data_IF_861943597422
#
_entry.id   IF_861943597422
#
_cell.length_a   1.000
_cell.length_b   1.000
_cell.length_c   1.000
_cell.angle_alpha   90.00
_cell.angle_beta   90.00
_cell.angle_gamma   90.00
#
_symmetry.space_group_name_H-M   'P 1'
#
loop_
_entity.id
_entity.type
_entity.pdbx_description
1 polymer ?
#
# COMPACT_ATOMS: atom_id res chain seq x y z
N UNK A 1 10.16 -22.69 0.90
CA UNK A 1 10.00 -23.36 2.72
C UNK A 1 12.04 -23.34 3.10
N UNK A 2 12.15 -22.10 3.59
CA UNK A 2 13.04 -21.67 4.21
C UNK A 2 13.80 -22.99 5.56
N UNK A 3 14.36 -23.74 5.74
CA UNK A 3 14.74 -24.34 6.47
C UNK A 3 15.47 -23.37 7.70
N UNK A 4 16.06 -23.60 8.83
CA UNK A 4 16.47 -22.26 9.51
C UNK A 4 18.18 -22.39 8.78
N UNK A 5 18.22 -21.02 8.58
CA UNK A 5 19.43 -20.33 8.36
C UNK A 5 20.65 -20.05 9.54
N UNK A 6 21.60 -20.07 10.02
CA UNK A 6 22.93 -19.79 10.82
C UNK A 6 23.64 -19.15 11.06
N UNK A 7 23.74 -17.94 11.43
CA UNK A 7 24.94 -17.13 11.12
C UNK A 7 25.97 -17.02 11.25
N UNK A 8 27.11 -17.03 11.29
CA UNK A 8 28.36 -17.74 12.20
C UNK A 8 28.96 -16.82 13.01
N UNK A 9 28.74 -17.69 14.44
CA UNK A 9 28.91 -16.66 15.67
C UNK A 9 27.61 -16.81 16.07
N UNK A 10 26.31 -17.25 15.60
CA UNK A 10 25.65 -17.66 16.22
C UNK A 10 25.18 -18.69 16.96
N UNK A 11 24.45 -18.57 18.16
CA UNK A 11 23.74 -19.99 18.85
C UNK A 11 23.46 -21.07 18.07
N UNK A 12 23.72 -22.51 18.78
CA UNK A 12 23.00 -23.76 17.67
C UNK A 12 21.78 -23.30 17.55
N UNK A 13 21.12 -22.78 18.60
CA UNK A 13 19.84 -22.70 18.26
C UNK A 13 18.66 -21.67 17.97
N UNK A 14 19.59 -21.11 17.52
CA UNK A 14 19.19 -19.58 16.96
C UNK A 14 19.18 -19.75 15.17
N UNK A 15 17.44 -19.69 14.38
CA UNK A 15 17.46 -19.86 13.41
C UNK A 15 17.11 -18.87 12.90
N UNK A 16 17.42 -18.41 11.48
CA UNK A 16 17.10 -16.43 10.85
C UNK A 16 16.23 -17.28 9.77
N UNK A 17 15.18 -16.97 9.89
CA UNK A 17 14.19 -17.01 8.43
C UNK A 17 14.70 -16.39 7.52
N UNK A 18 14.87 -16.78 6.23
CA UNK A 18 15.77 -16.27 5.14
C UNK A 18 14.65 -17.06 3.88
N UNK A 19 14.23 -16.65 3.44
CA UNK A 19 13.91 -16.58 1.49
C UNK A 19 15.03 -16.83 0.97
N UNK A 20 15.42 -18.47 -0.06
CA UNK A 20 16.29 -18.33 -0.77
C UNK A 20 15.73 -18.55 -1.97
N UNK A 21 16.65 -18.59 -2.91
CA UNK A 21 16.81 -19.21 -4.16
C UNK A 21 18.49 -19.51 -4.77
N UNK A 22 17.99 -20.20 -5.99
CA UNK A 22 19.43 -20.52 -6.34
C UNK A 22 19.57 -19.68 -8.29
N UNK A 23 20.17 -18.57 -8.56
CA UNK A 23 19.97 -18.26 -9.66
C UNK A 23 21.21 -17.87 -10.93
N UNK A 24 20.64 -17.82 -11.59
CA UNK A 24 22.26 -17.87 -13.21
C UNK A 24 22.79 -16.29 -12.42
N UNK A 25 24.23 -16.59 -13.19
CA UNK A 25 24.81 -15.19 -13.06
C UNK A 25 23.98 -13.55 -13.77
N UNK A 26 23.46 -14.15 -14.54
CA UNK A 26 22.76 -12.94 -15.92
C UNK A 26 21.31 -12.56 -14.90
N UNK A 27 20.63 -12.94 -13.39
CA UNK A 27 19.31 -12.79 -13.10
C UNK A 27 19.71 -11.64 -12.41
N UNK A 28 20.03 -10.62 -12.29
CA UNK A 28 20.28 -9.48 -11.58
C UNK A 28 19.65 -8.41 -12.46
N UNK A 29 20.54 -8.67 -13.88
CA UNK A 29 20.34 -8.10 -14.83
C UNK A 29 19.11 -8.41 -15.68
N UNK A 30 18.71 -9.30 -15.75
CA UNK A 30 17.27 -9.59 -16.28
C UNK A 30 16.17 -9.12 -15.14
N UNK A 31 16.26 -8.68 -14.11
CA UNK A 31 15.46 -8.55 -13.11
C UNK A 31 15.66 -7.15 -12.80
N UNK A 32 16.80 -6.36 -13.55
CA UNK A 32 17.58 -4.82 -13.19
C UNK A 32 17.54 -4.47 -11.42
N UNK A 33 17.97 -5.68 -11.01
CA UNK A 33 18.63 -5.50 -9.46
C UNK A 33 19.90 -4.56 -9.49
N UNK A 34 19.97 -3.84 -8.66
CA UNK A 34 21.08 -2.95 -8.63
C UNK A 34 21.43 -4.11 -7.32
N UNK A 35 23.24 -3.78 -7.69
CA UNK A 35 24.26 -4.24 -6.41
C UNK A 35 24.19 -3.18 -5.91
N UNK A 36 24.47 -3.46 -4.28
CA UNK A 36 25.07 -2.15 -3.47
C UNK A 36 26.30 -2.01 -3.00
N UNK A 37 26.83 -3.27 -2.83
CA UNK A 37 28.36 -3.56 -2.34
C UNK A 37 28.63 -5.38 -2.63
N UNK A 38 29.85 -5.17 -2.92
CA UNK A 38 30.98 -6.73 -3.34
C UNK A 38 30.72 -6.67 -4.82
N UNK A 39 30.27 -8.15 -5.17
CA UNK A 39 30.20 -8.32 -6.59
C UNK A 39 28.84 -9.69 -6.89
N UNK A 40 28.18 -9.83 -8.19
CA UNK A 40 27.49 -10.80 -8.09
C UNK A 40 28.52 -12.05 -8.72
N UNK A 41 27.68 -13.01 -8.95
CA UNK A 41 28.35 -14.63 -9.78
C UNK A 41 28.92 -13.92 -10.94
N UNK A 42 29.78 -14.81 -11.38
CA UNK A 42 30.54 -15.56 -12.45
C UNK A 42 30.61 -16.62 -12.92
N UNK A 43 30.32 -17.40 -13.97
CA UNK A 43 30.08 -18.08 -14.22
C UNK A 43 32.29 -18.95 -14.48
N UNK A 44 33.02 -17.81 -14.60
CA UNK A 44 34.21 -18.10 -14.74
C UNK A 44 35.38 -18.32 -13.20
N UNK A 45 34.30 -17.91 -11.84
CA UNK A 45 34.86 -18.29 -10.59
C UNK A 45 34.52 -19.50 -9.89
N UNK A 46 35.01 -20.35 -9.94
CA UNK A 46 34.35 -21.43 -9.21
C UNK A 46 33.90 -22.09 -8.06
N UNK A 47 34.64 -20.85 -6.94
CA UNK A 47 34.06 -20.22 -5.50
C UNK A 47 32.92 -19.90 -5.25
N UNK A 48 32.55 -19.21 -6.73
CA UNK A 48 30.94 -19.61 -6.73
C UNK A 48 29.52 -20.37 -5.93
N UNK A 49 30.34 -21.32 -6.25
CA UNK A 49 29.62 -22.65 -6.02
C UNK A 49 29.39 -22.66 -4.25
N UNK A 50 30.10 -22.26 -4.03
CA UNK A 50 29.98 -21.74 -2.21
C UNK A 50 30.30 -20.12 -1.86
N UNK A 51 29.33 -19.26 -2.88
CA UNK A 51 29.18 -18.22 -2.71
C UNK A 51 27.58 -18.09 -2.27
N UNK A 52 27.38 -16.60 -1.47
CA UNK A 52 26.06 -16.14 -1.38
C UNK A 52 25.80 -14.93 -1.64
N UNK A 53 25.01 -14.17 -2.17
CA UNK A 53 24.18 -13.06 -1.95
C UNK A 53 23.05 -12.46 -1.72
N UNK A 54 22.42 -11.53 -0.59
CA UNK A 54 21.92 -11.29 -0.23
C UNK A 54 21.27 -9.93 0.01
N UNK A 55 20.30 -9.62 0.17
CA UNK A 55 19.32 -8.17 0.12
C UNK A 55 19.91 -7.58 1.35
N UNK A 56 19.51 -6.40 1.34
CA UNK A 56 19.23 -4.62 2.07
C UNK A 56 18.94 -5.41 3.60
N UNK A 57 17.91 -6.10 3.60
CA UNK A 57 17.67 -6.43 4.86
C UNK A 57 17.88 -7.66 5.53
N UNK A 58 18.87 -8.70 4.24
CA UNK A 58 19.51 -9.84 5.18
C UNK A 58 20.72 -9.14 5.75
N UNK A 59 21.42 -8.41 4.83
CA UNK A 59 22.58 -7.26 5.63
C UNK A 59 22.49 -6.67 6.84
N UNK A 60 21.50 -6.14 6.86
CA UNK A 60 20.97 -5.16 7.89
C UNK A 60 20.93 -6.27 9.52
N UNK A 61 20.93 -7.46 9.66
CA UNK A 61 21.02 -8.97 10.45
C UNK A 61 21.53 -8.78 11.20
N UNK A 62 23.02 -8.25 10.30
CA UNK A 62 24.73 -8.60 10.62
C UNK A 62 25.41 -6.95 10.98
N UNK A 63 24.34 -6.30 11.22
CA UNK A 63 24.57 -4.99 12.26
C UNK A 63 24.71 -4.20 10.83
N UNK A 64 25.28 -2.96 11.90
CA UNK A 64 26.22 -1.94 10.65
C UNK A 64 27.38 -2.06 10.56
N UNK A 65 27.95 -3.64 10.45
CA UNK A 65 29.25 -3.60 9.52
C UNK A 65 29.13 -4.24 8.37
N UNK A 66 30.15 -3.92 7.65
CA UNK A 66 30.02 -4.87 5.77
C UNK A 66 29.65 -6.70 6.29
N UNK A 67 28.47 -7.19 5.86
CA UNK A 67 28.00 -8.39 5.74
C UNK A 67 28.95 -9.17 4.72
N UNK A 68 30.11 -8.62 4.14
CA UNK A 68 30.80 -9.02 2.94
C UNK A 68 32.06 -9.64 3.49
N UNK A 69 32.46 -11.09 3.46
CA UNK A 69 33.20 -11.80 3.62
C UNK A 69 32.37 -12.66 5.38
N UNK A 70 31.34 -12.24 5.74
CA UNK A 70 30.99 -13.24 6.96
C UNK A 70 30.52 -14.64 6.37
N UNK A 71 30.04 -15.38 6.96
CA UNK A 71 29.16 -16.71 6.19
C UNK A 71 27.98 -17.06 6.57
N UNK A 72 27.17 -17.74 6.09
CA UNK A 72 25.66 -18.40 6.22
C UNK A 72 25.93 -19.70 6.08
N UNK A 73 25.29 -20.31 6.83
CA UNK A 73 24.61 -21.86 6.51
C UNK A 73 23.83 -21.76 5.89
N UNK A 74 23.45 -22.34 4.74
CA UNK A 74 21.94 -22.77 4.43
C UNK A 74 22.63 -24.44 4.14
N UNK A 75 21.52 -24.74 4.28
CA UNK A 75 21.51 -26.66 3.71
C UNK A 75 22.66 -27.68 4.09
N UNK A 76 22.51 -26.97 5.36
CA UNK A 76 24.18 -27.77 6.13
C UNK A 76 24.89 -27.45 5.85
N UNK A 77 25.13 -26.49 4.81
CA UNK A 77 26.63 -26.05 3.98
C UNK A 77 27.07 -24.63 4.31
N UNK A 78 28.39 -24.25 4.40
CA UNK A 78 28.77 -22.86 4.81
C UNK A 78 28.61 -22.31 3.16
N UNK A 79 28.34 -20.95 3.39
CA UNK A 79 28.55 -20.35 2.08
C UNK A 79 28.73 -18.82 2.89
N UNK A 80 30.05 -17.93 1.46
CA UNK A 80 30.35 -16.71 2.00
C UNK A 80 29.54 -16.04 1.68
N UNK A 81 29.28 -14.35 2.58
CA UNK A 81 28.81 -13.29 1.71
C UNK A 81 29.92 -12.86 0.75
N UNK A 82 29.70 -12.76 -0.54
CA UNK A 82 30.26 -11.75 -1.77
C UNK A 82 29.78 -10.71 -2.35
N UNK A 83 28.08 -10.13 -2.02
CA UNK A 83 27.70 -9.34 -2.39
C UNK A 83 26.35 -9.04 -1.69
N UNK A 84 26.40 -7.72 -1.35
CA UNK A 84 24.59 -7.04 -1.29
C UNK A 84 23.79 -6.34 -2.90
N UNK A 85 22.84 -6.62 -2.54
CA UNK A 85 21.98 -6.48 -3.13
C UNK A 85 20.72 -5.45 -3.04
N UNK A 86 20.33 -4.73 -3.43
CA UNK A 86 19.11 -3.54 -3.33
C UNK A 86 18.27 -4.51 -2.71
N UNK A 87 16.79 -4.17 -2.07
CA UNK A 87 16.14 -4.93 -1.58
C UNK A 87 14.52 -4.37 -2.95
N UNK A 88 14.16 -5.96 -2.33
CA UNK A 88 13.25 -6.42 -4.01
C UNK A 88 12.25 -6.86 -2.98
N UNK A 89 10.56 -7.17 -3.86
CA UNK A 89 9.68 -8.18 -3.18
C UNK A 89 10.09 -9.57 -4.01
N UNK A 90 10.48 -10.55 -3.19
CA UNK A 90 10.30 -12.47 -3.61
C UNK A 90 9.51 -12.71 -3.24
N UNK A 91 8.41 -12.03 -2.85
CA UNK A 91 6.49 -12.54 -2.72
C UNK A 91 5.62 -11.47 -3.18
N UNK A 92 4.20 -11.37 -2.41
CA UNK A 92 3.56 -10.44 -3.03
C UNK A 92 3.69 -9.41 -2.44
N UNK A 93 3.48 -7.77 -2.83
CA UNK A 93 4.14 -6.59 -2.93
C UNK A 93 3.51 -6.37 -1.51
N UNK A 94 2.49 -7.07 -1.04
CA UNK A 94 1.31 -6.15 0.25
C UNK A 94 2.49 -7.16 1.59
N UNK A 95 3.26 -7.84 1.36
CA UNK A 95 3.81 -8.44 2.33
C UNK A 95 5.60 -7.05 2.69
N UNK A 96 6.10 -7.02 3.71
CA UNK A 96 7.61 -7.02 3.85
C UNK A 96 8.50 -7.50 3.28
N UNK A 97 9.54 -6.78 2.67
CA UNK A 97 10.67 -7.43 2.41
C UNK A 97 11.36 -7.86 3.09
N UNK A 98 11.30 -9.18 3.33
CA UNK A 98 11.91 -10.18 3.65
C UNK A 98 13.57 -10.37 3.43
N UNK A 99 14.00 -10.96 4.48
CA UNK A 99 15.40 -11.17 4.55
C UNK A 99 15.70 -12.00 3.45
N UNK A 100 16.18 -12.01 2.40
CA UNK A 100 16.45 -13.01 0.93
C UNK A 100 18.28 -13.31 0.37
N UNK A 101 18.53 -14.60 0.47
CA UNK A 101 19.34 -14.92 -0.39
C UNK A 101 19.25 -15.32 -1.71
N UNK A 102 20.30 -15.28 -2.54
CA UNK A 102 20.82 -15.97 -3.88
C UNK A 102 21.46 -16.51 -3.79
N UNK A 103 21.88 -17.94 -3.96
CA UNK A 103 22.83 -19.12 -4.49
C UNK A 103 22.96 -19.04 -5.63
N UNK A 104 23.86 -19.66 -6.10
CA UNK A 104 25.19 -19.46 -6.97
C UNK A 104 24.06 -21.09 -7.77
N UNK A 105 23.46 -20.92 -8.89
CA UNK A 105 23.23 -21.65 -10.05
C UNK A 105 23.68 -21.88 -11.05
N UNK A 106 24.66 -22.85 -11.33
CA UNK A 106 25.26 -22.86 -12.97
C UNK A 106 24.34 -22.98 -14.35
N UNK A 107 22.97 -22.74 -14.17
CA UNK A 107 22.48 -22.74 -14.86
C UNK A 107 21.75 -23.44 -16.25
N UNK A 108 22.34 -25.06 -15.37
CA UNK A 108 21.76 -26.47 -16.07
C UNK A 108 20.36 -26.64 -16.52
N UNK A 109 20.15 -27.11 -17.76
CA UNK A 109 18.60 -27.03 -17.68
C UNK A 109 18.49 -28.25 -17.04
N UNK A 110 19.18 -29.01 -16.09
CA UNK A 110 18.51 -30.52 -15.45
C UNK A 110 17.87 -30.08 -14.65
N UNK A 111 18.49 -29.17 -13.62
CA UNK A 111 18.14 -28.96 -12.35
C UNK A 111 17.70 -27.94 -12.25
N UNK A 112 17.48 -27.08 -13.26
CA UNK A 112 16.67 -26.08 -12.71
C UNK A 112 14.97 -25.87 -13.28
N UNK A 113 14.21 -25.54 -11.98
CA UNK A 113 12.76 -25.82 -12.52
C UNK A 113 11.78 -24.84 -13.82
N UNK A 114 12.64 -23.56 -13.55
CA UNK A 114 11.65 -22.43 -13.90
C UNK A 114 12.86 -21.47 -14.75
N UNK A 115 12.80 -21.55 -15.72
CA UNK A 115 13.50 -20.26 -16.75
C UNK A 115 12.97 -18.66 -16.82
N UNK A 116 13.63 -17.79 -16.47
CA UNK A 116 12.83 -16.27 -16.79
C UNK A 116 13.24 -15.52 -17.72
N UNK A 117 12.90 -14.91 -18.84
CA UNK A 117 13.59 -14.21 -19.95
C UNK A 117 13.03 -12.90 -19.93
N UNK A 118 13.87 -11.90 -20.32
CA UNK A 118 13.34 -10.58 -20.67
C UNK A 118 13.01 -10.17 -21.57
N UNK A 119 12.27 -9.61 -21.90
CA UNK A 119 11.42 -9.61 -23.34
C UNK A 119 11.56 -8.10 -23.24
N UNK A 120 11.66 -6.97 -24.75
CA UNK A 120 12.10 -5.80 -25.30
C UNK A 120 10.68 -4.89 -25.45
N UNK A 121 9.82 -5.76 -24.72
CA UNK A 121 8.30 -5.22 -25.15
C UNK A 121 7.95 -4.85 -26.33
N UNK A 122 8.54 -4.47 -27.47
CA UNK A 122 8.29 -4.49 -29.27
C UNK A 122 7.26 -5.61 -29.64
N UNK A 123 7.02 -6.27 -29.70
CA UNK A 123 6.61 -7.55 -29.97
C UNK A 123 6.61 -8.99 -28.96
N UNK A 124 5.65 -8.83 -27.93
CA UNK A 124 5.56 -9.75 -27.17
C UNK A 124 5.13 -11.35 -27.47
N UNK A 125 4.19 -11.07 -28.34
CA UNK A 125 3.78 -12.13 -28.99
C UNK A 125 4.29 -12.93 -30.06
N UNK A 126 5.31 -12.30 -31.18
CA UNK A 126 6.16 -13.26 -31.66
C UNK A 126 7.26 -13.55 -30.85
N UNK A 127 7.40 -12.81 -29.66
CA UNK A 127 8.35 -13.32 -29.02
C UNK A 127 8.32 -15.02 -28.18
N UNK A 128 7.09 -14.86 -27.60
CA UNK A 128 6.29 -16.31 -27.29
C UNK A 128 6.43 -17.11 -28.31
N UNK A 129 5.73 -16.87 -29.13
CA UNK A 129 5.41 -18.52 -29.91
C UNK A 129 6.82 -18.40 -30.53
N UNK A 130 7.68 -17.64 -30.50
CA UNK A 130 9.43 -18.05 -31.13
C UNK A 130 9.59 -19.09 -29.72
N UNK A 131 9.44 -18.71 -28.42
CA UNK A 131 9.89 -19.43 -27.16
C UNK A 131 9.11 -20.86 -27.46
N UNK A 132 7.95 -20.73 -27.62
CA UNK A 132 7.17 -22.03 -27.65
C UNK A 132 7.14 -23.41 -28.92
N UNK A 133 7.61 -22.40 -29.81
CA UNK A 133 8.22 -23.50 -30.81
C UNK A 133 9.95 -24.42 -30.46
N UNK A 134 10.75 -23.06 -30.04
CA UNK A 134 11.88 -23.33 -29.97
C UNK A 134 12.25 -24.35 -28.83
N UNK A 135 11.41 -24.56 -28.08
CA UNK A 135 11.15 -25.21 -26.64
C UNK A 135 10.42 -26.93 -27.09
N UNK A 136 9.35 -26.48 -27.86
CA UNK A 136 9.23 -28.35 -28.64
C UNK A 136 9.70 -28.78 -29.20
N UNK A 137 10.89 -27.59 -30.43
CA UNK A 137 11.29 -28.15 -31.07
C UNK A 137 12.63 -29.21 -30.34
N UNK A 138 13.50 -28.30 -28.78
CA UNK A 138 14.30 -28.95 -28.51
C UNK A 138 14.16 -30.21 -27.48
N UNK A 139 12.69 -30.00 -26.96
CA UNK A 139 12.21 -30.85 -26.19
C UNK A 139 10.73 -31.33 -26.07
N UNK A 140 10.49 -32.01 -27.29
CA UNK A 140 9.41 -32.43 -27.93
C UNK A 140 9.00 -33.53 -26.84
N UNK A 141 9.11 -34.16 -25.70
CA UNK A 141 8.50 -34.65 -24.87
C UNK A 141 8.76 -34.25 -23.20
N UNK A 142 9.09 -32.81 -23.15
CA UNK A 142 8.48 -32.04 -21.81
C UNK A 142 7.47 -31.09 -22.38
N UNK A 143 7.04 -31.05 -21.21
CA UNK A 143 5.57 -30.03 -20.95
C UNK A 143 6.40 -28.99 -19.94
N UNK A 144 6.43 -27.62 -20.81
CA UNK A 144 6.48 -26.42 -20.83
C UNK A 144 5.16 -25.52 -20.58
N UNK A 145 5.09 -24.88 -19.46
CA UNK A 145 3.99 -24.24 -18.96
C UNK A 145 4.63 -22.61 -19.43
N UNK A 146 4.42 -22.08 -20.31
CA UNK A 146 5.16 -20.89 -20.45
C UNK A 146 3.88 -19.75 -19.78
N UNK A 147 4.05 -19.53 -18.17
CA UNK A 147 3.39 -18.29 -17.87
C UNK A 147 4.08 -16.61 -17.72
N UNK A 148 3.05 -16.00 -18.01
CA UNK A 148 3.33 -14.69 -17.89
C UNK A 148 3.42 -13.99 -16.97
N UNK A 149 4.25 -13.35 -16.25
CA UNK A 149 4.66 -12.31 -15.35
C UNK A 149 3.40 -11.26 -15.23
N UNK A 150 2.74 -10.70 -16.30
CA UNK A 150 1.72 -9.98 -16.43
C UNK A 150 0.21 -10.19 -15.95
N UNK A 151 -0.27 -11.51 -16.59
CA UNK A 151 -1.33 -11.87 -16.79
C UNK A 151 -2.31 -12.29 -15.76
N UNK A 152 -1.53 -13.19 -15.08
CA UNK A 152 -2.98 -14.14 -14.28
C UNK A 152 -2.33 -14.29 -12.87
N UNK A 153 -1.09 -14.56 -12.26
CA UNK A 153 -1.23 -14.73 -10.62
C UNK A 153 -1.31 -13.21 -10.23
N UNK A 154 0.23 -12.27 -10.20
CA UNK A 154 -0.19 -11.07 -9.43
C UNK A 154 -0.95 -9.79 -10.02
N UNK A 155 -1.85 -10.54 -11.23
CA UNK A 155 -3.08 -9.14 -11.21
C UNK A 155 -4.15 -9.76 -10.55
N UNK A 156 -4.28 -11.09 -10.19
CA UNK A 156 -5.20 -11.66 -9.30
C UNK A 156 -5.38 -11.19 -8.07
N UNK A 157 -4.20 -11.09 -7.86
CA UNK A 157 -4.01 -10.68 -5.81
C UNK A 157 -4.14 -9.14 -5.92
N UNK A 158 -3.74 -8.30 -7.21
CA UNK A 158 -4.04 -6.89 -7.15
C UNK A 158 -5.33 -6.88 -7.60
N UNK A 159 -6.36 -7.77 -8.57
CA UNK A 159 -7.90 -7.07 -8.62
C UNK A 159 -8.32 -7.51 -7.43
N UNK A 160 -8.16 -8.31 -6.32
CA UNK A 160 -8.85 -8.72 -4.96
C UNK A 160 -8.62 -7.30 -4.51
N UNK A 161 -7.55 -6.81 -4.60
CA UNK A 161 -7.42 -6.12 -3.57
C UNK A 161 -7.98 -4.49 -3.61
N UNK A 162 -7.97 -4.36 -5.37
CA UNK A 162 -8.61 -3.21 -6.50
C UNK A 162 -10.47 -3.49 -5.67
N UNK A 163 -10.44 -4.71 -5.83
CA UNK A 163 -12.17 -4.61 -5.78
C UNK A 163 -12.50 -4.71 -4.23
N UNK A 164 -11.70 -5.31 -2.97
CA UNK A 164 -12.18 -4.65 -1.76
C UNK A 164 -12.36 -3.03 -1.62
N UNK A 165 -11.23 -2.21 -2.46
CA UNK A 165 -10.86 -0.81 -2.20
C UNK A 165 -12.18 -0.26 -3.16
N UNK A 166 -12.95 -0.66 -3.88
CA UNK A 166 -13.86 -0.59 -4.72
C UNK A 166 -15.05 -0.23 -3.63
N UNK A 167 -15.66 -1.48 -3.24
CA UNK A 167 -16.72 -2.22 -1.61
C UNK A 167 -16.01 -0.47 -0.66
N UNK A 168 -14.85 -0.73 -0.17
CA UNK A 168 -14.67 0.56 1.21
C UNK A 168 -15.16 1.19 0.44
N UNK A 169 -14.75 2.07 -0.88
CA UNK A 169 -15.19 3.51 -1.49
C UNK A 169 -16.67 3.32 -1.61
N UNK A 170 -17.38 2.82 -2.05
CA UNK A 170 -18.81 2.62 -1.86
C UNK A 170 -19.41 2.33 -0.89
N UNK A 171 -18.99 1.61 0.48
CA UNK A 171 -19.55 2.10 2.15
C UNK A 171 -19.12 3.15 2.11
N UNK A 172 -18.26 3.72 2.17
CA UNK A 172 -17.27 5.47 2.47
C UNK A 172 -18.54 6.49 1.70
N UNK A 173 -19.24 6.72 0.63
CA UNK A 173 -20.15 6.86 0.16
C UNK A 173 -20.92 7.32 0.45
N UNK A 174 -21.50 5.56 0.81
CA UNK A 174 -22.78 5.63 1.87
C UNK A 174 -22.95 6.10 3.16
N UNK A 175 -22.12 5.70 3.75
CA UNK A 175 -21.58 6.46 5.14
C UNK A 175 -21.64 8.20 4.94
N UNK A 176 -20.85 8.37 4.26
CA UNK A 176 -21.07 9.72 3.69
C UNK A 176 -22.61 10.55 3.60
N UNK A 177 -23.03 10.01 3.25
CA UNK A 177 -24.39 10.30 2.88
C UNK A 177 -25.68 10.23 3.84
N UNK A 178 -25.37 8.80 5.16
CA UNK A 178 -26.30 8.94 6.05
C UNK A 178 -25.30 10.02 6.89
N UNK A 179 -24.75 10.45 7.32
CA UNK A 179 -24.32 10.81 8.04
C UNK A 179 -24.46 12.58 7.70
N UNK A 180 -24.36 12.93 6.51
CA UNK A 180 -24.87 14.51 5.62
C UNK A 180 -26.59 14.00 6.02
N UNK A 181 -27.26 13.35 6.15
CA UNK A 181 -28.85 13.23 5.84
C UNK A 181 -29.39 13.57 7.57
N UNK A 182 -28.13 12.75 8.30
CA UNK A 182 -28.12 13.46 9.73
C UNK A 182 -27.96 14.21 10.42
N UNK A 183 -27.15 14.95 9.54
CA UNK A 183 -26.20 16.23 10.53
C UNK A 183 -27.87 17.14 9.55
N UNK A 184 -28.30 16.91 8.25
CA UNK A 184 -29.37 17.94 7.93
C UNK A 184 -30.56 17.91 8.60
N UNK A 185 -31.09 16.36 9.28
CA UNK A 185 -31.98 16.41 10.38
C UNK A 185 -31.69 17.47 11.43
N UNK A 186 -30.62 17.11 12.27
CA UNK A 186 -30.58 17.83 13.20
C UNK A 186 -30.43 19.78 12.62
N UNK A 187 -29.62 19.92 11.73
CA UNK A 187 -30.24 21.48 11.41
C UNK A 187 -31.50 21.92 11.45
N UNK A 188 -32.23 20.94 10.38
CA UNK A 188 -33.57 21.53 10.29
C UNK A 188 -34.35 21.52 11.56
N UNK A 189 -34.31 20.39 12.78
CA UNK A 189 -34.81 20.48 13.84
C UNK A 189 -34.50 21.41 14.98
N UNK A 190 -33.35 22.09 14.64
CA UNK A 190 -33.17 23.33 15.64
C UNK A 190 -33.18 24.40 15.30
N UNK A 191 -33.27 24.36 13.85
CA UNK A 191 -33.81 25.72 13.03
C UNK A 191 -35.52 26.04 13.61
N UNK A 192 -36.25 24.77 13.74
CA UNK A 192 -37.34 24.84 14.11
C UNK A 192 -37.78 25.18 15.59
N UNK A 193 -37.08 24.88 16.20
CA UNK A 193 -36.75 24.82 17.62
C UNK A 193 -36.59 26.80 17.63
N UNK A 194 -35.72 26.67 17.31
CA UNK A 194 -35.16 28.57 17.13
C UNK A 194 -35.84 29.50 16.36
N UNK A 195 -37.02 29.13 16.02
CA UNK A 195 -37.91 29.60 14.88
C UNK A 195 -38.66 31.67 15.83
N UNK A 196 -38.54 30.78 16.89
CA UNK A 196 -39.36 32.49 17.53
C UNK A 196 -37.68 33.45 17.57
N UNK A 197 -36.89 33.27 17.72
CA UNK A 197 -35.76 33.84 17.72
C UNK A 197 -34.97 34.26 17.06
N UNK A 198 -35.35 33.73 15.52
CA UNK A 198 -34.68 33.81 14.14
C UNK A 198 -36.08 35.19 13.83
N UNK A 199 -37.31 35.08 13.97
CA UNK A 199 -38.43 35.73 13.60
C UNK A 199 -38.23 37.23 14.22
N UNK A 200 -37.37 37.03 15.50
CA UNK A 200 -37.63 38.25 16.42
C UNK A 200 -36.15 38.82 15.79
N UNK A 201 -35.09 38.33 15.67
CA UNK A 201 -34.12 38.94 14.97
C UNK A 201 -34.22 39.27 13.67
N UNK A 202 -35.03 38.79 12.71
CA UNK A 202 -35.70 39.34 11.62
C UNK A 202 -36.32 40.95 11.62
N UNK A 203 -36.98 40.32 12.62
CA UNK A 203 -38.14 42.00 12.55
C UNK A 203 -37.02 42.90 13.03
N UNK A 204 -35.69 42.73 14.22
CA UNK A 204 -34.95 43.46 14.23
C UNK A 204 -33.98 43.90 13.11
N UNK A 205 -33.84 43.90 12.01
CA UNK A 205 -33.41 44.36 10.58
C UNK A 205 -32.06 43.48 10.38
N UNK A 206 -32.16 41.84 11.46
CA UNK A 206 -31.15 40.98 10.13
C UNK A 206 -31.22 40.87 9.38
N UNK A 207 -30.37 40.46 8.46
CA UNK A 207 -29.80 39.91 6.90
C UNK A 207 -29.87 38.73 6.81
N UNK A 208 -29.88 38.03 5.51
CA UNK A 208 -30.46 36.98 5.47
C UNK A 208 -29.04 35.59 5.81
N UNK A 209 -28.09 36.53 5.21
CA UNK A 209 -26.69 36.20 5.28
C UNK A 209 -26.27 35.73 6.99
N UNK A 210 -26.95 36.64 8.19
CA UNK A 210 -26.63 36.70 9.44
C UNK A 210 -27.16 35.55 9.89
N UNK A 211 -28.90 35.38 9.23
CA UNK A 211 -28.86 34.28 10.28
C UNK A 211 -28.47 32.62 9.37
N UNK A 212 -28.14 32.93 7.94
CA UNK A 212 -27.26 32.05 7.77
C UNK A 212 -26.28 31.78 7.78
N UNK A 213 -25.40 32.43 8.75
CA UNK A 213 -23.90 32.28 9.40
C UNK A 213 -24.11 31.71 10.58
N UNK A 214 -25.61 32.49 11.28
CA UNK A 214 -25.57 31.48 12.85
C UNK A 214 -25.61 29.96 12.87
N UNK A 215 -26.63 29.63 11.55
CA UNK A 215 -26.86 28.46 11.77
C UNK A 215 -25.41 27.78 11.36
N UNK A 216 -24.69 27.91 10.14
CA UNK A 216 -23.47 27.15 9.84
C UNK A 216 -22.65 27.40 10.84
N UNK A 217 -22.53 28.42 11.61
CA UNK A 217 -21.32 28.52 12.96
C UNK A 217 -21.36 27.51 13.88
N UNK A 218 -22.66 27.31 13.75
CA UNK A 218 -22.92 26.62 15.09
C UNK A 218 -22.28 24.90 14.84
N UNK A 219 -22.47 24.87 13.30
CA UNK A 219 -22.12 23.05 12.96
C UNK A 219 -20.61 23.42 12.54
N UNK A 220 -20.35 24.62 12.15
CA UNK A 220 -18.54 24.53 11.98
C UNK A 220 -18.14 24.31 12.92
N UNK A 221 -17.99 24.41 14.23
CA UNK A 221 -17.35 24.25 15.39
C UNK A 221 -17.86 22.99 16.20
N UNK A 222 -18.83 22.08 15.25
CA UNK A 222 -19.12 20.94 16.40
C UNK A 222 -17.75 19.91 15.06
N UNK A 223 -17.90 20.55 14.06
CA UNK A 223 -16.64 19.96 12.66
C UNK A 223 -15.11 20.17 13.25
N UNK A 224 -14.85 21.36 13.85
CA UNK A 224 -14.06 21.38 14.03
C UNK A 224 -12.96 20.63 15.26
N UNK A 225 -14.29 20.53 16.17
CA UNK A 225 -14.11 19.99 17.41
C UNK A 225 -13.73 18.24 16.77
N UNK A 226 -14.53 17.82 16.26
CA UNK A 226 -14.50 16.28 15.80
C UNK A 226 -13.34 15.82 15.01
N UNK A 227 -13.14 17.04 14.26
CA UNK A 227 -11.65 16.92 13.61
C UNK A 227 -10.91 16.78 14.55
N UNK A 228 -10.14 17.83 15.63
CA UNK A 228 -9.67 17.49 16.09
C UNK A 228 -9.32 15.61 16.94
N UNK A 229 -10.96 14.94 16.89
CA UNK A 229 -10.42 13.88 17.56
C UNK A 229 -10.13 12.92 16.78
N UNK A 230 -10.23 13.28 15.71
CA UNK A 230 -9.92 12.12 14.29
C UNK A 230 -8.45 12.05 14.11
N UNK A 231 -7.87 13.36 14.14
CA UNK A 231 -6.62 13.59 13.77
C UNK A 231 -5.02 12.40 14.39
N UNK A 232 -5.39 12.53 15.48
CA UNK A 232 -3.98 11.32 16.35
C UNK A 232 -4.83 9.62 15.45
N UNK A 233 -5.87 9.58 14.69
CA UNK A 233 -6.42 8.01 14.61
C UNK A 233 -5.43 7.67 13.13
N UNK A 234 -4.51 8.35 12.31
CA UNK A 234 -4.31 7.73 11.06
C UNK A 234 -2.27 7.57 11.80
N UNK A 235 -2.35 8.32 12.87
CA UNK A 235 -0.90 7.75 13.25
C UNK A 235 -0.85 7.12 14.25
N UNK A 236 -2.29 6.52 15.06
CA UNK A 236 -2.20 5.15 15.57
C UNK A 236 -2.33 4.11 14.66
N UNK A 237 -3.00 4.41 13.78
CA UNK A 237 -2.62 3.14 12.98
C UNK A 237 -1.25 2.96 12.17
N UNK A 238 -0.55 3.74 11.78
CA UNK A 238 0.46 3.58 11.20
C UNK A 238 1.51 3.18 11.83
N UNK A 239 1.54 3.41 13.05
CA UNK A 239 2.38 2.47 14.29
C UNK A 239 1.80 0.92 14.41
N UNK A 240 0.25 0.72 14.41
CA UNK A 240 -0.48 -0.82 14.47
C UNK A 240 0.15 -1.70 13.66
N UNK A 241 0.10 -1.08 11.99
CA UNK A 241 0.20 -2.15 11.25
C UNK A 241 1.06 -2.63 10.48
N UNK A 242 1.49 -3.96 10.90
CA UNK A 242 2.53 -4.72 10.55
C UNK A 242 2.80 -4.76 8.67
N UNK A 243 3.79 -4.54 8.80
CA UNK A 243 4.88 -4.47 7.58
C UNK A 243 5.47 -2.98 7.01
N UNK A 244 6.31 -2.92 5.65
CA UNK A 244 6.33 -1.47 5.41
C UNK A 244 5.53 -1.05 4.59
N UNK A 245 4.47 -1.30 4.41
CA UNK A 245 3.28 -0.54 3.79
C UNK A 245 2.65 -0.11 4.83
N UNK A 246 3.39 0.48 5.98
CA UNK A 246 2.99 1.93 7.15
C UNK A 246 2.06 2.83 6.24
N UNK A 247 1.13 3.11 6.92
CA UNK A 247 -0.36 4.01 6.17
C UNK A 247 0.79 5.29 6.34
N UNK A 248 1.32 5.83 5.13
CA UNK A 248 1.86 7.16 4.87
C UNK A 248 1.21 7.82 4.30
N UNK A 249 0.65 8.96 5.52
CA UNK A 249 -0.38 9.61 5.09
C UNK A 249 0.53 11.00 5.00
N UNK A 250 0.13 11.85 3.81
CA UNK A 250 1.08 13.41 3.57
C UNK A 250 0.65 13.95 4.56
N UNK A 251 1.23 15.32 5.21
CA UNK A 251 0.63 16.11 5.82
C UNK A 251 -0.83 17.06 4.87
N UNK A 252 -0.75 17.01 3.67
CA UNK A 252 -1.57 17.88 2.38
C UNK A 252 -2.94 16.87 2.72
N UNK A 253 -3.00 15.16 2.77
CA UNK A 253 -4.14 14.86 2.97
C UNK A 253 -5.02 15.43 4.06
N UNK A 254 -4.47 15.58 5.55
CA UNK A 254 -4.78 15.45 6.87
C UNK A 254 -5.89 16.76 6.18
N UNK A 255 -5.01 18.16 5.62
CA UNK A 255 -5.70 19.23 5.23
C UNK A 255 -6.89 19.17 3.83
N UNK A 256 -6.68 17.90 3.39
CA UNK A 256 -7.85 17.61 2.01
C UNK A 256 -9.22 17.28 2.92
N UNK A 257 -8.83 16.52 3.79
CA UNK A 257 -9.92 15.76 4.45
C UNK A 257 -10.36 16.79 5.55
N UNK A 258 -9.89 17.65 5.83
CA UNK A 258 -10.84 18.84 7.28
C UNK A 258 -11.73 19.27 5.76
N UNK A 259 -11.19 20.02 4.84
CA UNK A 259 -11.74 20.71 4.37
C UNK A 259 -12.70 19.86 3.76
N UNK A 260 -12.77 18.96 2.83
CA UNK A 260 -13.78 18.00 2.11
C UNK A 260 -15.11 17.44 3.34
N UNK A 261 -14.95 17.54 4.47
CA UNK A 261 -15.44 17.24 5.63
C UNK A 261 -16.46 18.68 5.76
N UNK A 262 -15.65 19.65 5.85
CA UNK A 262 -16.23 20.91 5.94
C UNK A 262 -17.11 21.69 4.75
N UNK A 263 -16.97 21.08 3.68
CA UNK A 263 -17.52 21.14 2.32
C UNK A 263 -19.00 20.75 2.34
N UNK A 264 -18.44 19.69 2.51
CA UNK A 264 -20.05 18.19 2.63
C UNK A 264 -21.04 19.32 4.03
N UNK A 265 -20.40 19.07 5.44
CA UNK A 265 -21.38 20.08 6.03
C UNK A 265 -21.77 21.48 6.11
N UNK A 266 -21.26 22.52 4.99
CA UNK A 266 -21.65 23.11 4.60
C UNK A 266 -22.73 23.26 3.34
N UNK A 267 -22.24 22.05 2.88
CA UNK A 267 -23.65 21.86 1.79
C UNK A 267 -24.94 21.31 2.54
N UNK A 268 -24.81 20.23 3.31
CA UNK A 268 -26.00 19.42 3.63
C UNK A 268 -26.75 20.68 5.13
N UNK A 269 -26.12 21.96 5.22
CA UNK A 269 -26.43 22.74 6.53
C UNK A 269 -26.95 24.22 5.43
N UNK A 270 -26.94 23.83 4.18
CA UNK A 270 -26.98 25.26 3.00
C UNK A 270 -28.61 25.42 2.94
N UNK A 271 -29.30 24.16 3.02
CA UNK A 271 -30.57 24.54 2.58
C UNK A 271 -31.55 24.63 3.32
N UNK A 272 -31.42 24.05 4.22
CA UNK A 272 -31.91 24.70 5.51
C UNK A 272 -31.62 26.02 6.29
N UNK A 273 -30.55 26.46 6.15
CA UNK A 273 -29.87 27.76 6.74
C UNK A 273 -30.76 28.33 5.42
N UNK A 274 -30.75 28.50 4.28
CA UNK A 274 -31.27 29.22 3.16
C UNK A 274 -32.88 29.14 3.41
N UNK A 275 -33.10 28.43 4.07
CA UNK A 275 -35.03 28.30 4.72
C UNK A 275 -35.42 28.97 5.17
N UNK A 276 -34.72 28.50 6.49
CA UNK A 276 -34.76 29.69 7.75
C UNK A 276 -34.52 31.27 7.51
N UNK A 277 -33.48 31.47 6.78
CA UNK A 277 -33.43 32.49 6.37
C UNK A 277 -34.30 33.83 5.16
N UNK A 278 -35.17 32.69 4.70
CA UNK A 278 -36.16 33.02 3.80
C UNK A 278 -37.42 32.76 4.64
N UNK A 279 -37.63 32.52 5.90
CA UNK A 279 -39.38 32.41 6.70
C UNK A 279 -39.69 33.46 6.71
N UNK A 280 -40.94 34.15 6.12
CA UNK A 280 -41.93 35.26 6.16
C UNK A 280 -41.74 35.33 7.88
N UNK A 281 -41.74 36.68 8.54
CA UNK A 281 -41.64 37.11 9.80
C UNK A 281 -42.92 36.82 10.42
N UNK A 282 -44.09 37.59 9.65
CA UNK A 282 -45.14 37.46 10.00
C UNK A 282 -46.87 36.27 9.85
N UNK A 283 -45.21 34.92 8.90
CA UNK A 283 -46.28 33.72 9.16
C UNK A 283 -45.12 33.02 10.64
N UNK A 284 -44.83 33.42 10.89
CA UNK A 284 -44.06 32.67 12.01
C UNK A 284 -44.06 33.46 13.47
N UNK A 285 -44.65 34.08 13.39
CA UNK A 285 -44.95 35.07 15.05
C UNK A 285 -46.87 34.62 14.95
N UNK A 286 -47.48 34.58 13.65
CA UNK A 286 -48.86 33.91 14.03
C UNK A 286 -49.10 32.38 14.04
N UNK A 287 -48.30 31.57 14.24
CA UNK A 287 -48.56 30.23 14.75
C UNK A 287 -48.70 30.37 16.29
N UNK A 288 -49.56 31.02 16.51
CA UNK A 288 -50.20 31.24 17.93
C UNK A 288 -51.58 32.28 17.81
#
# INVERSE_FOLDING_TARGET
WGRGISMEGSAPDEWINFNYNEVSPDFIDTYDIQLLEGRFFSEKQKSDEKAVVINEAGARIFGAESAIGKRLKVNDEWHNIIGVIKDFHCNSVMWSIDSYIMLYHRGDIQNGNEYTFKLDGSDNQTALAGLDNLFKESFPNSIFLINYYDDRVFMEDIRIWQSVGKTFVFFTVLAILIAAMGLFGMVAYTTRKRIKEIGIRRVQGAKSSDIFLLVVKEFFFMLLIANVFVLPIPYILKNTTPGNYKYQMESWEFVAIIAFSLIIAILASSYEALKAANLNPVKSLRYE
#
